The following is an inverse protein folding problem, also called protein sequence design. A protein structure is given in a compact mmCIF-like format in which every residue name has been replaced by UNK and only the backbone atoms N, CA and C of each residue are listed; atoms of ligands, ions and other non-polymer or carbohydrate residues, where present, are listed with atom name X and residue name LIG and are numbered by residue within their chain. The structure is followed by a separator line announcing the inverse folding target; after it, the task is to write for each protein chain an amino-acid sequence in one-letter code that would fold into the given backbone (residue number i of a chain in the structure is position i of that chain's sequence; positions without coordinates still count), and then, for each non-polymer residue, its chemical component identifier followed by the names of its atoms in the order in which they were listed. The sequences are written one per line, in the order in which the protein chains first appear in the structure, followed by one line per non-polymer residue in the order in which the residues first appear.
data_IF_497971620617
#
_entry.id   IF_497971620617
#
_cell.length_a   1.000
_cell.length_b   1.000
_cell.length_c   1.000
_cell.angle_alpha   90.00
_cell.angle_beta   90.00
_cell.angle_gamma   90.00
#
_symmetry.space_group_name_H-M   'P 1'
#
loop_
_entity.id
_entity.type
_entity.pdbx_description
1 polymer ?
#
# COMPACT_ATOMS: atom_id res chain seq x y z
N UNK A 1 -6.27 0.78 10.74
CA UNK A 1 -5.05 0.66 9.53
C UNK A 1 -3.79 1.24 10.64
N UNK A 2 -3.69 2.19 10.91
CA UNK A 2 -2.71 3.10 11.00
C UNK A 2 -1.89 2.74 12.57
N UNK A 3 -2.69 2.06 13.50
CA UNK A 3 -1.85 1.78 14.85
C UNK A 3 -1.41 0.29 14.62
N UNK A 4 -1.96 -0.24 14.09
CA UNK A 4 -1.02 -1.60 13.42
C UNK A 4 0.11 -1.73 12.59
N UNK A 5 0.56 -0.73 11.90
CA UNK A 5 1.80 -0.16 10.95
C UNK A 5 2.72 0.36 12.50
N UNK A 6 2.24 1.09 12.84
CA UNK A 6 2.89 1.73 14.46
C UNK A 6 3.44 0.22 14.83
N UNK A 7 2.73 -0.18 14.78
CA UNK A 7 2.93 -1.54 15.93
C UNK A 7 3.97 -2.71 15.42
N UNK A 8 3.85 -2.88 14.21
CA UNK A 8 4.89 -3.32 13.11
C UNK A 8 6.36 -3.06 13.47
N UNK A 9 6.59 -1.44 13.72
CA UNK A 9 7.50 -0.93 13.89
C UNK A 9 8.30 -1.29 15.29
N UNK A 10 7.45 -1.60 15.94
CA UNK A 10 7.66 -2.01 17.67
C UNK A 10 7.95 -3.60 17.79
N UNK A 11 7.88 -4.23 16.61
CA UNK A 11 7.47 -5.87 16.82
C UNK A 11 9.30 -6.44 16.71
N UNK A 12 9.41 -7.19 18.58
CA UNK A 12 10.40 -7.62 18.63
C UNK A 12 11.29 -8.32 17.36
N UNK A 13 12.49 -8.61 17.51
CA UNK A 13 13.08 -9.70 16.68
C UNK A 13 12.57 -11.04 16.53
N UNK A 14 13.10 -11.98 15.73
CA UNK A 14 12.95 -13.55 15.87
C UNK A 14 14.02 -13.95 16.92
N UNK A 15 15.06 -13.32 17.20
CA UNK A 15 15.95 -13.97 17.83
C UNK A 15 15.45 -13.16 19.07
N UNK A 16 14.84 -12.13 19.43
CA UNK A 16 13.59 -12.16 21.10
C UNK A 16 12.89 -13.09 21.22
N UNK A 17 12.05 -13.27 20.44
CA UNK A 17 10.26 -14.17 20.56
C UNK A 17 10.49 -14.91 20.00
N UNK A 18 11.27 -15.70 19.16
CA UNK A 18 11.12 -16.50 18.25
C UNK A 18 10.02 -16.74 17.25
N UNK A 19 9.10 -17.98 16.90
CA UNK A 19 8.38 -17.98 16.11
C UNK A 19 7.06 -17.07 16.43
N UNK A 20 7.07 -16.55 17.65
CA UNK A 20 5.85 -15.46 17.68
C UNK A 20 6.06 -13.98 16.58
N UNK A 21 7.21 -14.08 16.66
CA UNK A 21 7.13 -12.81 15.69
C UNK A 21 7.04 -12.60 14.21
N UNK A 22 7.18 -13.99 13.43
CA UNK A 22 5.93 -13.83 11.85
C UNK A 22 4.76 -14.15 12.47
N UNK A 23 4.33 -14.56 13.74
CA UNK A 23 2.84 -14.82 14.12
C UNK A 23 2.04 -13.40 13.77
N UNK A 24 2.90 -12.78 14.82
CA UNK A 24 2.44 -11.53 15.35
C UNK A 24 2.52 -10.55 13.74
N UNK A 25 3.58 -10.62 12.98
CA UNK A 25 3.57 -9.89 11.87
C UNK A 25 2.31 -10.27 10.94
N UNK A 26 1.77 -11.26 11.01
CA UNK A 26 1.06 -11.74 9.55
C UNK A 26 -0.67 -11.26 10.63
N UNK A 27 -0.50 -11.37 11.60
CA UNK A 27 -1.99 -11.01 12.79
C UNK A 27 -1.91 -9.13 12.32
N UNK A 28 -0.87 -8.70 12.37
CA UNK A 28 -1.26 -7.34 11.96
C UNK A 28 -1.07 -6.69 10.49
N UNK A 29 -0.21 -7.39 9.85
CA UNK A 29 -0.94 -7.29 8.78
C UNK A 29 -2.97 -7.86 8.22
N UNK A 30 -3.37 -8.66 9.14
CA UNK A 30 -4.68 -9.16 8.66
C UNK A 30 -5.37 -7.93 9.36
N UNK A 31 -4.78 -7.58 10.47
CA UNK A 31 -5.68 -6.15 10.72
C UNK A 31 -5.61 -4.61 10.27
N UNK A 32 -3.98 -4.80 9.35
CA UNK A 32 -3.63 -3.79 8.69
C UNK A 32 -5.16 -4.16 7.11
N UNK A 33 -5.23 -5.01 6.70
CA UNK A 33 -6.18 -5.05 5.47
C UNK A 33 -7.25 -5.19 5.47
N UNK A 34 -8.12 -5.86 6.71
CA UNK A 34 -9.32 -5.02 7.36
C UNK A 34 -9.50 -3.22 7.75
N UNK A 35 -8.58 -2.77 8.10
CA UNK A 35 -8.48 -1.48 8.39
C UNK A 35 -8.49 -0.33 7.11
N UNK A 36 -7.76 -1.16 6.25
CA UNK A 36 -7.83 -0.52 4.60
C UNK A 36 -8.82 -0.63 4.12
N UNK A 37 -9.44 -1.86 4.09
CA UNK A 37 -11.05 -2.29 3.56
C UNK A 37 -12.15 -1.35 4.20
N UNK A 38 -12.30 -0.82 5.26
CA UNK A 38 -13.19 -0.07 6.00
C UNK A 38 -12.94 1.24 5.54
N UNK A 39 -11.48 1.83 5.80
CA UNK A 39 -10.99 3.31 5.96
C UNK A 39 -11.03 3.49 4.60
N UNK A 40 -10.81 3.35 3.27
CA UNK A 40 -10.65 3.64 2.11
C UNK A 40 -11.82 3.86 1.20
N UNK A 41 -12.93 2.77 1.76
CA UNK A 41 -13.83 2.23 1.02
C UNK A 41 -14.89 3.78 1.75
N UNK A 42 -14.84 3.74 2.82
CA UNK A 42 -15.33 4.64 3.61
C UNK A 42 -15.21 6.37 2.97
N UNK A 43 -14.03 6.49 3.21
CA UNK A 43 -13.68 7.73 2.42
C UNK A 43 -13.71 8.61 1.10
N UNK A 44 -13.82 7.47 0.35
CA UNK A 44 -14.58 7.45 -1.05
C UNK A 44 -16.06 7.98 -1.16
N UNK A 45 -16.72 6.85 -0.19
CA UNK A 45 -18.08 7.03 0.09
C UNK A 45 -18.16 8.67 0.21
N UNK A 46 -18.09 8.92 1.73
CA UNK A 46 -18.17 10.21 2.15
C UNK A 46 -17.33 11.33 0.78
N UNK A 47 -16.39 11.28 0.20
CA UNK A 47 -15.83 12.18 -1.05
C UNK A 47 -17.06 12.38 -1.52
N UNK A 48 -17.27 10.97 -2.09
CA UNK A 48 -18.77 11.02 -3.71
C UNK A 48 -19.86 12.04 -2.75
N UNK A 49 -20.06 11.57 -1.47
CA UNK A 49 -21.93 12.07 -1.30
C UNK A 49 -21.68 13.74 -0.88
N UNK A 50 -20.17 13.87 -0.43
CA UNK A 50 -20.26 15.41 -0.17
C UNK A 50 -20.09 16.12 -1.53
N UNK A 51 -19.69 15.18 -2.70
CA UNK A 51 -19.18 16.41 -3.63
C UNK A 51 -20.63 16.64 -4.72
N UNK A 52 -20.08 18.17 -5.07
CA UNK A 52 -21.22 18.85 -6.05
C UNK A 52 -21.33 17.69 -7.12
N UNK A 53 -22.62 17.74 -7.80
CA UNK A 53 -23.25 16.73 -9.00
C UNK A 53 -22.59 17.06 -9.70
N UNK A 54 -22.58 17.84 -10.60
CA UNK A 54 -21.39 18.31 -11.76
C UNK A 54 -19.90 17.54 -11.34
N UNK A 55 -19.11 17.52 -9.92
CA UNK A 55 -17.86 17.65 -9.92
C UNK A 55 -17.34 16.41 -8.91
N UNK A 56 -18.34 14.81 -8.54
CA UNK A 56 -18.44 13.80 -8.30
C UNK A 56 -17.32 13.11 -8.46
N UNK A 57 -17.07 12.87 -9.58
CA UNK A 57 -15.50 12.47 -10.44
C UNK A 57 -14.39 12.78 -10.42
N UNK A 58 -14.57 14.05 -9.83
CA UNK A 58 -13.05 15.02 -9.43
C UNK A 58 -12.69 14.82 -7.92
N UNK A 59 -14.04 15.06 -6.71
CA UNK A 59 -13.73 14.66 -5.33
C UNK A 59 -13.86 13.27 -4.94
N UNK A 60 -14.21 12.72 -5.78
CA UNK A 60 -13.55 10.89 -6.07
C UNK A 60 -12.41 10.80 -5.87
N UNK A 61 -11.88 11.48 -6.57
CA UNK A 61 -10.17 11.33 -7.07
C UNK A 61 -9.06 12.14 -5.93
N UNK A 62 -9.49 12.56 -5.46
CA UNK A 62 -8.81 12.96 -4.25
C UNK A 62 -8.10 11.84 -3.60
N UNK A 63 -9.16 11.06 -2.88
CA UNK A 63 -8.55 10.34 -2.09
C UNK A 63 -7.76 9.07 -2.66
N UNK A 64 -7.85 9.00 -4.00
CA UNK A 64 -6.71 8.27 -4.76
C UNK A 64 -5.47 8.66 -5.17
N UNK A 65 -5.46 10.47 -5.24
CA UNK A 65 -4.17 10.98 -5.31
C UNK A 65 -3.88 10.97 -3.98
N UNK A 66 -4.39 11.00 -3.18
CA UNK A 66 -3.82 10.90 -1.77
C UNK A 66 -3.19 9.39 -1.47
N UNK A 67 -3.11 8.00 -1.87
CA UNK A 67 -2.41 7.08 -2.06
C UNK A 67 -1.38 7.38 -3.02
N UNK A 68 -1.27 7.45 -3.81
CA UNK A 68 0.31 7.72 -5.14
C UNK A 68 0.92 9.01 -4.09
N UNK A 69 0.55 10.03 -3.98
CA UNK A 69 1.42 11.12 -2.24
C UNK A 69 1.81 10.34 -1.83
N UNK A 70 1.29 9.03 -0.87
CA UNK A 70 2.02 8.44 0.58
C UNK A 70 2.88 7.61 -0.21
N UNK A 71 3.08 7.44 -1.02
CA UNK A 71 3.72 6.54 -1.70
C UNK A 71 4.89 6.96 -2.12
N UNK A 72 5.02 7.72 -2.65
CA UNK A 72 5.88 8.90 -3.29
C UNK A 72 6.66 9.14 -1.84
N UNK A 73 5.78 9.63 -1.06
CA UNK A 73 6.61 9.97 0.61
C UNK A 73 7.37 8.35 0.80
N UNK A 74 6.88 7.76 1.06
CA UNK A 74 7.46 6.54 1.76
C UNK A 74 8.12 6.11 0.75
N UNK A 75 8.13 6.10 -0.31
CA UNK A 75 9.27 5.85 -1.47
C UNK A 75 10.76 6.64 -0.98
N UNK A 76 10.67 7.83 -0.71
CA UNK A 76 11.72 9.04 -0.83
C UNK A 76 12.48 8.65 0.76
N UNK A 77 11.32 8.23 2.10
CA UNK A 77 11.62 8.05 3.41
C UNK A 77 12.65 6.80 3.19
N UNK A 78 12.33 5.79 2.49
CA UNK A 78 12.98 4.89 2.42
C UNK A 78 14.31 4.51 1.75
N UNK A 79 14.28 5.69 0.65
CA UNK A 79 15.81 6.14 -0.16
C UNK A 79 16.12 6.67 0.68
N UNK A 80 15.77 7.76 1.48
CA UNK A 80 16.84 8.37 2.46
C UNK A 80 17.46 7.21 3.25
N UNK A 81 16.68 5.96 3.85
CA UNK A 81 17.29 5.38 4.91
C UNK A 81 18.25 4.48 4.12
N UNK A 82 18.41 4.32 2.78
CA UNK A 82 19.77 3.86 1.87
C UNK A 82 20.69 4.75 2.44
N UNK A 83 20.97 5.85 2.87
CA UNK A 83 21.90 6.56 3.22
C UNK A 83 23.19 6.05 4.69
N UNK A 84 22.26 5.02 5.03
CA UNK A 84 22.71 4.32 5.88
C UNK A 84 23.62 3.09 5.63
N UNK A 85 24.38 2.30 6.36
CA UNK A 85 25.09 1.37 6.47
C UNK A 85 23.72 0.10 5.49
N UNK A 86 24.16 -1.09 4.74
CA UNK A 86 23.31 -2.02 5.04
C UNK A 86 23.16 -2.70 6.48
N UNK A 87 23.98 -2.75 7.29
CA UNK A 87 23.84 -3.28 8.12
C UNK A 87 23.16 -2.77 9.56
N UNK A 88 23.31 -1.10 9.43
CA UNK A 88 22.05 -0.56 10.50
C UNK A 88 20.59 -0.25 9.78
N UNK A 89 20.77 -0.51 8.08
CA UNK A 89 19.29 -0.23 8.00
C UNK A 89 18.53 -1.76 8.53
N UNK A 90 19.05 -2.81 7.96
CA UNK A 90 18.77 -4.46 8.73
C UNK A 90 18.60 -4.34 10.35
N UNK A 91 19.37 -3.86 10.85
CA UNK A 91 19.13 -3.85 12.73
C UNK A 91 18.15 -3.38 13.27
N UNK A 92 18.05 -1.82 12.32
CA UNK A 92 16.67 -0.91 13.18
C UNK A 92 16.40 -0.12 11.86
N UNK A 93 16.98 0.78 11.05
CA UNK A 93 16.91 1.71 10.03
C UNK A 93 15.59 1.40 9.33
N UNK A 94 15.20 0.04 9.27
CA UNK A 94 13.76 -0.35 8.39
C UNK A 94 12.48 -0.08 9.71
N UNK A 95 12.94 0.09 11.31
CA UNK A 95 12.18 0.64 11.99
C UNK A 95 10.78 2.01 11.60
N UNK A 96 12.08 3.23 11.36
CA UNK A 96 12.20 4.53 11.52
C UNK A 96 10.53 4.80 10.71
N UNK A 97 10.39 4.31 9.17
CA UNK A 97 9.55 4.62 8.32
C UNK A 97 8.22 4.20 9.22
N UNK A 98 8.08 3.05 9.90
CA UNK A 98 7.11 2.31 10.41
C UNK A 98 6.58 3.63 11.57
N UNK A 99 7.27 3.86 12.37
CA UNK A 99 7.20 4.83 13.25
C UNK A 99 6.84 5.80 12.86
N UNK A 100 7.58 6.70 12.03
CA UNK A 100 6.88 7.79 11.47
C UNK A 100 5.66 8.06 10.66
N UNK A 101 5.23 6.64 10.50
CA UNK A 101 3.37 6.83 10.24
C UNK A 101 2.92 6.96 11.44
N UNK A 102 2.76 7.32 12.95
CA UNK A 102 2.41 7.29 13.72
C UNK A 102 2.05 9.03 13.58
N UNK A 103 3.16 9.59 12.83
CA UNK A 103 2.67 11.26 12.80
C UNK A 103 1.46 11.40 12.21
N UNK A 104 1.52 10.71 10.86
CA UNK A 104 0.41 10.15 9.99
C UNK A 104 -0.98 10.12 10.42
N UNK A 105 -0.65 9.03 10.88
CA UNK A 105 -1.81 8.51 12.06
C UNK A 105 -2.59 9.96 12.70
N UNK A 106 -1.59 10.08 13.75
CA UNK A 106 -2.01 11.48 14.67
C UNK A 106 -3.17 12.31 13.90
N UNK A 107 -2.26 12.84 12.53
CA UNK A 107 -2.63 14.06 11.94
C UNK A 107 -4.25 13.05 11.22
N UNK A 108 -4.25 12.17 10.72
CA UNK A 108 -5.61 11.75 10.23
C UNK A 108 -6.32 11.68 11.24
N UNK A 109 -6.09 11.12 12.52
CA UNK A 109 -7.52 11.37 13.59
C UNK A 109 -7.66 12.39 13.65
N UNK A 110 -7.33 13.28 13.56
CA UNK A 110 -7.28 14.78 14.08
C UNK A 110 -8.36 15.35 13.12
N UNK A 111 -8.06 15.43 11.54
CA UNK A 111 -9.06 15.40 10.81
C UNK A 111 -10.00 14.90 10.74
N UNK A 112 -10.20 13.89 10.99
CA UNK A 112 -11.48 13.03 11.20
C UNK A 112 -12.37 13.73 12.29
N UNK A 113 -12.01 14.01 13.08
CA UNK A 113 -12.46 14.57 14.25
C UNK A 113 -13.59 15.60 14.08
N UNK A 114 -13.13 16.18 13.40
CA UNK A 114 -14.30 17.69 12.65
C UNK A 114 -14.79 17.40 11.68
N UNK A 115 -14.93 15.93 11.11
CA UNK A 115 -15.67 15.65 9.82
C UNK A 115 -17.86 14.76 10.52
N UNK A 116 -17.92 15.95 10.17
CA UNK A 116 -19.69 15.39 10.27
C UNK A 116 -19.99 14.29 9.16
N UNK A 117 -21.34 13.87 9.80
CA UNK A 117 -21.74 12.46 9.02
C UNK A 117 -22.53 13.25 7.43
N UNK A 118 -22.81 12.19 6.91
CA UNK A 118 -22.81 13.00 5.38
C UNK A 118 -24.69 12.83 5.58
N UNK A 119 -25.27 14.09 4.40
CA UNK A 119 -26.47 14.44 4.91
C UNK A 119 -27.65 13.73 4.28
N UNK A 120 -27.00 12.46 3.38
CA UNK A 120 -27.88 11.71 3.12
C UNK A 120 -28.21 10.36 4.24
N UNK A 121 -26.82 10.14 4.69
CA UNK A 121 -26.80 9.22 6.23
C UNK A 121 -27.65 10.05 7.33
N UNK A 122 -27.85 11.14 7.67
CA UNK A 122 -28.35 12.03 8.25
C UNK A 122 -29.88 11.95 8.45
N UNK A 123 -30.59 11.91 6.98
CA UNK A 123 -32.02 11.44 6.52
C UNK A 123 -32.36 10.20 6.59
N UNK A 124 -31.44 9.20 6.36
CA UNK A 124 -31.62 7.72 6.65
C UNK A 124 -32.25 7.51 8.04
N UNK A 125 -31.23 8.22 9.20
CA UNK A 125 -31.12 8.26 10.78
C UNK A 125 -32.51 8.87 10.78
N UNK A 126 -33.16 9.97 10.31
CA UNK A 126 -33.74 10.55 10.92
C UNK A 126 -35.60 9.88 10.39
N UNK A 127 -35.41 9.25 9.39
CA UNK A 127 -36.35 8.23 8.94
C UNK A 127 -36.69 7.24 9.73
N UNK A 128 -35.85 6.70 10.52
CA UNK A 128 -35.49 5.10 11.83
C UNK A 128 -35.37 4.09 10.96
N UNK A 129 -34.91 4.21 9.13
CA UNK A 129 -35.03 3.02 8.73
C UNK A 129 -33.26 2.82 8.57
N UNK A 130 -32.80 2.82 9.54
CA UNK A 130 -31.20 2.35 10.55
C UNK A 130 -31.23 0.83 10.15
N UNK A 131 -30.41 0.35 9.72
CA UNK A 131 -30.74 -1.67 9.24
C UNK A 131 -30.05 -1.60 10.27
N UNK A 132 -29.91 -2.75 11.43
CA UNK A 132 -30.08 -3.28 12.83
C UNK A 132 -28.67 -3.79 12.67
N UNK A 133 -28.24 -4.53 10.97
CA UNK A 133 -26.97 -5.03 10.30
C UNK A 133 -26.90 -5.13 9.24
N UNK A 134 -26.23 -3.57 8.83
CA UNK A 134 -26.21 -3.53 7.19
C UNK A 134 -25.23 -4.18 6.72
N UNK A 135 -24.52 -4.60 7.01
CA UNK A 135 -23.25 -5.63 6.34
C UNK A 135 -23.93 -7.22 6.00
N UNK A 136 -24.80 -7.66 7.21
CA UNK A 136 -25.43 -8.60 6.63
C UNK A 136 -26.97 -8.82 5.90
N UNK A 137 -27.54 -7.47 6.05
CA UNK A 137 -28.73 -7.44 5.11
C UNK A 137 -28.26 -7.41 3.42
N UNK A 138 -26.59 -6.68 3.17
CA UNK A 138 -26.58 -6.58 1.90
C UNK A 138 -25.84 -7.81 1.47
N UNK A 139 -25.11 -8.61 2.42
CA UNK A 139 -24.46 -9.73 1.45
C UNK A 139 -25.88 -10.79 1.64
N UNK A 140 -26.69 -10.65 2.11
CA UNK A 140 -28.03 -11.37 2.11
C UNK A 140 -28.85 -11.59 0.78
N UNK A 141 -29.13 -10.03 0.47
CA UNK A 141 -30.21 -9.82 -0.47
C UNK A 141 -29.10 -8.92 -1.29
N UNK A 142 -27.78 -8.99 -1.72
CA UNK A 142 -27.11 -8.41 -2.87
C UNK A 142 -25.90 -8.45 -2.54
N UNK A 143 -25.87 -10.01 -2.62
CA UNK A 143 -24.86 -10.86 -2.60
C UNK A 143 -24.12 -11.44 -3.94
N UNK A 144 -25.17 -11.37 -5.00
CA UNK A 144 -24.05 -11.19 -6.53
C UNK A 144 -23.59 -9.90 -7.02
N UNK A 145 -23.89 -8.62 -6.42
CA UNK A 145 -23.37 -7.62 -6.78
C UNK A 145 -22.34 -7.05 -5.57
N UNK A 146 -22.18 -8.09 -4.63
CA UNK A 146 -20.70 -7.17 -3.59
C UNK A 146 -19.59 -8.67 -4.50
N UNK A 147 -20.15 -9.83 -4.81
CA UNK A 147 -19.36 -10.60 -5.71
C UNK A 147 -18.67 -9.88 -6.84
N UNK A 148 -19.48 -8.96 -7.83
CA UNK A 148 -19.35 -8.59 -8.99
C UNK A 148 -18.56 -7.28 -8.67
N UNK A 149 -18.77 -6.58 -7.63
CA UNK A 149 -17.73 -5.19 -6.97
C UNK A 149 -16.75 -6.20 -6.79
N UNK A 150 -16.48 -6.90 -5.65
CA UNK A 150 -15.39 -7.62 -5.21
C UNK A 150 -14.28 -8.29 -6.54
N UNK A 151 -15.23 -8.34 -7.70
CA UNK A 151 -14.27 -9.71 -9.09
C UNK A 151 -13.83 -8.00 -9.48
N UNK A 152 -14.51 -7.25 -9.77
CA UNK A 152 -13.97 -6.06 -10.50
C UNK A 152 -12.88 -5.26 -9.48
N UNK A 153 -12.70 -5.19 -8.80
CA UNK A 153 -11.75 -4.24 -7.75
C UNK A 153 -10.37 -5.66 -8.13
N UNK A 154 -10.71 -7.07 -7.93
CA UNK A 154 -9.45 -7.59 -7.71
C UNK A 154 -9.12 -7.46 -9.42
N UNK A 155 -9.81 -7.48 -10.33
CA UNK A 155 -9.31 -7.35 -11.95
C UNK A 155 -8.61 -5.69 -12.04
N UNK A 156 -9.01 -5.06 -11.01
CA UNK A 156 -8.42 -3.15 -10.88
C UNK A 156 -6.84 -3.85 -10.16
N UNK A 157 -6.90 -4.15 -9.36
CA UNK A 157 -5.46 -4.38 -7.82
C UNK A 157 -4.99 -5.51 -8.32
N UNK A 158 -5.03 -6.38 -8.98
CA UNK A 158 -3.93 -7.66 -8.78
C UNK A 158 -3.13 -7.25 -10.10
N UNK A 159 -3.37 -6.69 -10.86
CA UNK A 159 -1.90 -5.92 -12.30
C UNK A 159 -1.43 -5.05 -11.58
N UNK A 160 -1.83 -4.13 -10.63
CA UNK A 160 -1.00 -2.74 -10.12
C UNK A 160 -0.34 -3.77 -9.18
N UNK A 161 -0.47 -4.62 -7.77
CA UNK A 161 0.07 -5.29 -7.47
C UNK A 161 1.44 -6.16 -7.90
N UNK A 162 1.21 -7.11 -8.73
CA UNK A 162 1.79 -7.96 -9.45
C UNK A 162 2.88 -6.84 -10.42
N UNK A 163 2.66 -6.18 -10.97
CA UNK A 163 3.43 -5.19 -11.79
C UNK A 163 4.54 -4.39 -10.69
N UNK A 164 3.59 -3.97 -9.82
CA UNK A 164 4.73 -3.24 -8.73
C UNK A 164 6.09 -4.17 -8.25
N UNK A 165 5.34 -5.40 -7.95
CA UNK A 165 6.26 -6.30 -6.76
C UNK A 165 7.32 -6.69 -7.78
N UNK A 166 7.05 -7.39 -8.87
CA UNK A 166 7.82 -8.02 -10.52
C UNK A 166 8.81 -6.66 -10.92
N UNK A 167 8.53 -5.93 -10.97
CA UNK A 167 9.48 -4.98 -11.27
C UNK A 167 10.13 -4.43 -10.12
N UNK A 168 9.88 -4.39 -9.19
CA UNK A 168 10.94 -4.24 -8.14
C UNK A 168 12.04 -5.28 -7.87
N UNK A 169 11.47 -6.53 -8.26
CA UNK A 169 12.57 -8.15 -8.12
C UNK A 169 13.30 -7.92 -9.22
N UNK A 170 12.68 -7.78 -10.33
CA UNK A 170 13.70 -7.52 -11.55
C UNK A 170 14.41 -6.75 -11.45
N UNK A 171 14.52 -5.28 -11.31
CA UNK A 171 15.51 -4.44 -10.71
C UNK A 171 16.77 -4.97 -9.99
N UNK A 172 16.44 -5.83 -8.83
CA UNK A 172 16.94 -5.74 -7.55
C UNK A 172 18.14 -6.58 -8.46
N UNK A 173 17.02 -8.18 -9.07
CA UNK A 173 18.10 -9.51 -10.13
C UNK A 173 19.42 -8.30 -10.77
N UNK A 174 18.96 -7.70 -11.98
CA UNK A 174 19.29 -7.02 -12.59
C UNK A 174 20.89 -5.82 -11.94
N UNK A 175 20.55 -5.06 -11.00
CA UNK A 175 21.43 -4.92 -10.61
C UNK A 175 22.54 -5.94 -10.10
N UNK A 176 21.97 -6.55 -9.58
CA UNK A 176 23.09 -7.97 -8.57
C UNK A 176 23.96 -8.72 -10.31
N UNK A 177 23.14 -8.16 -11.38
CA UNK A 177 24.18 -9.11 -12.35
C UNK A 177 24.98 -7.98 -12.93
N UNK A 178 24.88 -6.80 -13.24
CA UNK A 178 26.06 -5.28 -13.47
C UNK A 178 27.09 -5.74 -12.07
N UNK A 179 27.03 -6.01 -11.27
CA UNK A 179 28.06 -5.92 -9.96
C UNK A 179 29.02 -7.39 -9.61
N UNK A 180 28.44 -7.67 -11.23
CA UNK A 180 30.01 -9.34 -11.77
C UNK A 180 31.24 -8.68 -11.91
N UNK A 181 32.05 -8.71 -11.52
CA UNK A 181 33.37 -8.55 -12.53
C UNK A 181 33.35 -9.22 -13.93
N UNK A 182 33.48 -8.12 -14.90
CA UNK A 182 33.17 -9.04 -16.47
C UNK A 182 32.04 -8.88 -16.71
N UNK A 183 31.08 -8.89 -16.24
CA UNK A 183 29.63 -8.26 -16.95
C UNK A 183 29.54 -6.74 -17.61
N UNK A 184 29.61 -6.57 -19.26
CA UNK A 184 29.42 -6.06 -19.77
C UNK A 184 27.90 -5.19 -19.43
N UNK A 185 27.55 -3.59 -20.05
CA UNK A 185 26.67 -3.14 -19.50
C UNK A 185 25.45 -3.52 -20.12
N UNK A 186 24.08 -4.03 -19.54
CA UNK A 186 23.18 -4.61 -20.07
C UNK A 186 22.29 -3.39 -20.14
N UNK A 187 21.39 -3.53 -21.19
CA UNK A 187 20.10 -2.17 -21.63
C UNK A 187 19.32 -2.14 -20.68
N UNK A 188 19.26 -1.04 -20.61
CA UNK A 188 17.41 -0.89 -19.05
C UNK A 188 16.66 -1.55 -19.42
N UNK A 189 16.06 -2.29 -20.62
CA UNK A 189 15.03 -2.76 -20.93
C UNK A 189 15.17 -4.01 -21.35
N UNK A 190 16.48 -5.13 -20.99
CA UNK A 190 16.27 -6.48 -21.06
C UNK A 190 16.77 -7.03 -22.12
N UNK A 191 17.13 -6.07 -23.04
CA UNK A 191 17.69 -6.40 -24.55
C UNK A 191 19.29 -6.98 -24.59
N UNK A 192 19.26 -7.73 -24.04
CA UNK A 192 20.58 -8.48 -24.64
C UNK A 192 22.39 -7.63 -23.54
N UNK A 193 22.87 -8.45 -22.43
CA UNK A 193 24.13 -8.05 -21.78
C UNK A 193 25.52 -8.44 -22.85
N UNK A 194 25.79 -7.03 -23.50
CA UNK A 194 26.90 -7.30 -23.90
C UNK A 194 28.04 -7.64 -22.72
N UNK A 195 29.03 -8.86 -23.41
CA UNK A 195 30.39 -8.82 -22.94
C UNK A 195 31.71 -8.38 -23.65
N UNK A 196 31.92 -7.36 -22.74
CA UNK A 196 33.29 -6.72 -23.77
C UNK A 196 34.79 -7.76 -23.26
N UNK A 197 34.94 -8.16 -24.32
CA UNK A 197 36.26 -9.53 -24.41
C UNK A 197 36.67 -8.42 -24.72
N UNK A 198 38.35 -7.90 -24.30
CA UNK A 198 39.30 -7.01 -24.75
C UNK A 198 39.95 -7.81 -26.38
N UNK A 199 39.95 -8.84 -26.67
CA UNK A 199 40.52 -9.39 -27.51
C UNK A 199 39.32 -9.82 -28.65
N UNK A 200 38.27 -10.08 -28.94
CA UNK A 200 36.94 -9.91 -30.13
C UNK A 200 36.27 -8.75 -29.84
N UNK A 201 36.01 -8.49 -30.83
CA UNK A 201 34.88 -7.43 -30.94
C UNK A 201 33.53 -7.87 -30.16
N UNK A 202 32.42 -7.05 -29.36
CA UNK A 202 31.23 -7.39 -29.17
C UNK A 202 30.84 -8.41 -29.63
N UNK A 203 30.71 -9.68 -28.46
CA UNK A 203 29.33 -10.47 -28.88
C UNK A 203 28.33 -10.65 -28.17
N UNK A 204 27.76 -10.95 -29.30
CA UNK A 204 25.59 -10.60 -28.61
C UNK A 204 25.48 -12.21 -28.03
N UNK A 205 25.32 -12.35 -26.96
CA UNK A 205 24.57 -13.55 -26.72
C UNK A 205 22.80 -13.48 -25.94
#
# INVERSE_FOLDING_TARGET
MGTATVMIGLLPTYDQIGIWAPILLILMRIIQGIGIGGEWGGALLLAYEYAPEKRKGFFGSIPQAGVTIGMLMATFIVSLMTLFSEEQFLSWGWRIPFLMSAALVLVGLWIRKDIDETPDFKKVKESGQVAKAPLRETLKHHWREVIIAAGLKVVETAPFYIFSDLCGQLRHHHVNLSKIPGAGSCHPWGVGCYRNDPINGAVIR
#
